data_IF_528969532133
#
_entry.id   IF_528969532133
#
_cell.length_a   1.000
_cell.length_b   1.000
_cell.length_c   1.000
_cell.angle_alpha   90.00
_cell.angle_beta   90.00
_cell.angle_gamma   90.00
#
_symmetry.space_group_name_H-M   'P 1'
#
loop_
_entity.id
_entity.type
_entity.pdbx_description
1 polymer ?
#
# COMPACT_ATOMS: atom_id res chain seq x y z
N UNK A 1 17.55 -14.15 -22.59
CA UNK A 1 17.22 -12.78 -21.86
C UNK A 1 15.92 -12.67 -22.03
N UNK A 2 14.84 -12.61 -22.97
CA UNK A 2 13.59 -12.38 -22.99
C UNK A 2 12.94 -13.61 -22.19
N UNK A 3 13.15 -15.01 -22.17
CA UNK A 3 12.76 -15.83 -21.44
C UNK A 3 12.72 -15.61 -19.96
N UNK A 4 14.50 -14.79 -19.40
CA UNK A 4 14.13 -14.77 -18.29
C UNK A 4 13.45 -13.75 -17.62
N UNK A 5 13.46 -12.55 -18.11
CA UNK A 5 12.69 -11.26 -17.91
C UNK A 5 11.08 -11.55 -17.73
N UNK A 6 10.49 -12.73 -18.76
CA UNK A 6 9.15 -12.94 -18.56
C UNK A 6 9.01 -14.41 -17.10
N UNK A 7 10.25 -14.54 -16.93
CA UNK A 7 10.11 -15.54 -15.52
C UNK A 7 9.90 -14.88 -14.39
N UNK A 8 10.86 -13.96 -14.40
CA UNK A 8 11.06 -12.50 -13.21
C UNK A 8 9.56 -12.08 -13.28
N UNK A 9 9.16 -11.52 -14.24
CA UNK A 9 7.91 -11.15 -13.94
C UNK A 9 6.65 -11.80 -12.99
N UNK A 10 6.73 -13.00 -13.82
CA UNK A 10 5.73 -13.86 -12.97
C UNK A 10 5.86 -13.78 -11.90
N UNK A 11 7.36 -14.07 -11.48
CA UNK A 11 7.74 -14.26 -9.79
C UNK A 11 7.42 -13.23 -9.05
N UNK A 12 7.55 -11.84 -9.24
CA UNK A 12 6.92 -10.87 -8.54
C UNK A 12 5.87 -10.80 -8.24
N UNK A 13 4.62 -11.75 -9.44
CA UNK A 13 3.58 -11.47 -8.86
C UNK A 13 2.85 -12.46 -7.92
N UNK A 14 3.84 -13.56 -7.36
CA UNK A 14 3.81 -14.33 -6.40
C UNK A 14 3.79 -13.85 -4.92
N UNK A 15 4.16 -12.40 -4.92
CA UNK A 15 4.56 -12.27 -3.55
C UNK A 15 3.63 -10.44 -3.13
N UNK A 16 2.58 -10.64 -4.01
CA UNK A 16 2.06 -10.06 -3.43
C UNK A 16 0.48 -10.03 -1.89
N UNK A 17 0.61 -9.38 -1.18
CA UNK A 17 0.33 -9.87 0.35
C UNK A 17 -1.33 -9.62 0.59
N UNK A 18 -1.77 -8.54 -0.63
CA UNK A 18 -2.90 -8.64 -0.56
C UNK A 18 -3.32 -8.57 -2.06
N UNK A 19 -4.63 -9.17 -1.95
CA UNK A 19 -5.25 -8.85 -3.92
C UNK A 19 -6.77 -7.72 -3.72
N UNK A 20 -6.85 -7.65 -4.92
CA UNK A 20 -8.04 -6.52 -5.04
C UNK A 20 -9.57 -6.89 -4.33
N UNK A 21 -10.04 -6.39 -3.12
CA UNK A 21 -11.00 -6.89 -2.67
C UNK A 21 -11.01 -7.12 -1.32
N UNK A 22 -9.58 -7.23 -0.78
CA UNK A 22 -9.62 -8.17 0.47
C UNK A 22 -9.02 -7.03 1.61
N UNK A 23 -9.46 -7.31 2.11
CA UNK A 23 -9.14 -6.34 3.62
C UNK A 23 -7.98 -6.53 4.16
N UNK A 24 -7.23 -5.19 4.11
CA UNK A 24 -5.78 -5.14 4.99
C UNK A 24 -5.97 -5.69 6.54
N UNK A 25 -5.50 -6.51 7.30
CA UNK A 25 -5.23 -6.83 8.58
C UNK A 25 -4.95 -5.28 9.44
N UNK A 26 -5.73 -5.88 10.41
CA UNK A 26 -5.71 -4.36 11.75
C UNK A 26 -4.36 -4.34 11.91
N UNK A 27 -3.27 -5.18 12.39
CA UNK A 27 -1.96 -5.12 12.21
C UNK A 27 -1.29 -3.85 10.99
N UNK A 28 -1.73 -4.50 10.07
CA UNK A 28 -0.80 -3.44 8.54
C UNK A 28 -1.45 -2.36 8.90
N UNK A 29 -3.34 -2.03 8.99
CA UNK A 29 -3.80 -0.64 9.32
C UNK A 29 -3.08 0.08 10.33
N UNK A 30 -2.73 -0.60 11.15
CA UNK A 30 -2.44 0.36 12.29
C UNK A 30 -0.59 0.47 12.42
N UNK A 31 -0.18 0.83 10.73
CA UNK A 31 1.40 0.90 10.39
C UNK A 31 1.37 2.57 10.85
N UNK A 32 2.31 3.07 10.92
CA UNK A 32 2.51 4.70 11.17
C UNK A 32 3.79 5.03 10.29
N UNK A 33 3.52 5.71 9.40
CA UNK A 33 4.21 6.58 8.38
C UNK A 33 4.30 7.87 8.36
N UNK A 34 5.65 7.94 8.18
CA UNK A 34 6.14 9.38 8.37
C UNK A 34 5.44 10.47 7.26
N UNK A 35 4.96 11.67 7.58
CA UNK A 35 4.41 12.53 6.64
C UNK A 35 5.39 13.52 6.05
N UNK A 36 6.09 13.49 5.02
CA UNK A 36 7.03 14.89 4.45
C UNK A 36 5.99 16.30 3.87
N UNK A 37 4.71 15.71 3.73
CA UNK A 37 4.38 17.34 3.06
C UNK A 37 2.57 17.25 3.40
N UNK A 38 2.11 18.02 3.99
CA UNK A 38 0.76 18.00 4.62
C UNK A 38 0.17 18.70 5.82
N UNK A 39 -0.38 18.65 6.21
CA UNK A 39 -0.97 19.51 7.94
C UNK A 39 -1.42 18.20 8.25
N UNK A 40 -0.95 16.92 9.35
CA UNK A 40 -1.08 16.33 9.68
C UNK A 40 -0.67 16.55 11.43
N UNK A 41 -1.94 16.53 12.31
CA UNK A 41 -1.57 16.62 13.72
C UNK A 41 -0.35 16.05 14.60
N UNK A 42 0.49 15.51 13.39
CA UNK A 42 1.28 14.59 14.61
C UNK A 42 2.10 13.83 13.54
N UNK A 43 2.49 14.67 12.37
CA UNK A 43 3.30 13.85 11.27
C UNK A 43 3.15 12.87 10.73
N UNK A 44 2.02 11.81 11.61
CA UNK A 44 2.24 10.45 11.17
C UNK A 44 0.85 10.29 10.58
N UNK A 45 0.83 9.14 9.44
CA UNK A 45 -0.18 8.57 8.51
C UNK A 45 -0.65 7.33 9.26
N UNK A 46 -1.70 6.81 9.29
CA UNK A 46 -2.09 5.40 9.42
C UNK A 46 -3.52 5.21 9.04
N UNK A 47 -3.04 4.00 7.76
CA UNK A 47 -4.22 3.03 7.20
C UNK A 47 -5.59 3.36 8.21
N UNK A 48 -5.47 3.07 9.44
CA UNK A 48 -6.73 3.21 10.38
C UNK A 48 -7.22 4.38 10.43
N UNK A 49 -6.83 5.22 10.31
CA UNK A 49 -7.40 6.69 10.70
C UNK A 49 -8.49 6.48 9.50
N UNK A 50 -8.59 5.80 8.63
CA UNK A 50 -9.62 5.88 7.79
C UNK A 50 -10.57 4.77 7.45
N UNK A 51 -10.64 3.92 8.28
CA UNK A 51 -11.30 2.85 8.42
C UNK A 51 -12.58 3.10 9.33
N UNK A 52 -13.69 4.31 9.02
CA UNK A 52 -14.64 4.54 9.29
C UNK A 52 -16.05 3.99 8.27
N UNK A 53 -15.56 3.53 7.03
CA UNK A 53 -16.73 2.69 6.37
C UNK A 53 -17.23 3.75 4.94
N UNK A 54 -16.62 5.12 5.34
CA UNK A 54 -17.35 6.62 4.81
C UNK A 54 -16.28 6.59 3.98
N UNK A 55 -15.15 6.64 4.24
CA UNK A 55 -13.90 7.92 3.55
C UNK A 55 -13.38 6.25 2.31
N UNK A 56 -13.10 6.91 1.43
CA UNK A 56 -12.54 6.23 0.40
C UNK A 56 -11.31 6.89 -0.12
N UNK A 57 -9.79 6.23 0.24
CA UNK A 57 -8.00 7.13 0.37
C UNK A 57 -7.89 6.42 -1.61
N UNK A 58 -7.49 7.45 -1.86
CA UNK A 58 -7.13 7.01 -3.29
C UNK A 58 -5.99 7.28 -3.35
N UNK A 59 -4.38 6.56 -3.09
CA UNK A 59 -3.16 6.31 -3.23
C UNK A 59 -2.48 6.22 -4.42
N UNK A 60 -2.10 7.43 -5.21
CA UNK A 60 -1.57 7.32 -6.53
C UNK A 60 0.14 7.28 -5.82
N UNK A 61 0.84 5.84 -5.86
CA UNK A 61 1.88 5.78 -6.06
C UNK A 61 2.83 5.34 -7.40
N UNK A 62 3.65 6.87 -7.98
CA UNK A 62 4.25 6.39 -8.97
C UNK A 62 5.67 5.75 -8.40
N UNK A 63 5.57 4.65 -8.25
CA UNK A 63 6.21 3.73 -8.07
C UNK A 63 7.75 3.63 -9.20
N UNK A 64 8.59 4.56 -8.66
CA UNK A 64 10.10 4.01 -9.81
C UNK A 64 10.73 2.50 -9.24
N UNK A 65 10.33 1.79 -10.04
CA UNK A 65 11.11 0.26 -9.79
C UNK A 65 12.92 0.79 -9.65
#
# INVERSE_FOLDING_TARGET
MKKIIFTILLITSLFAEYSVGDQISTDHQNLSFDVCYGDYDNDQLSLSDFVDGNTVIWINMSASW
#
